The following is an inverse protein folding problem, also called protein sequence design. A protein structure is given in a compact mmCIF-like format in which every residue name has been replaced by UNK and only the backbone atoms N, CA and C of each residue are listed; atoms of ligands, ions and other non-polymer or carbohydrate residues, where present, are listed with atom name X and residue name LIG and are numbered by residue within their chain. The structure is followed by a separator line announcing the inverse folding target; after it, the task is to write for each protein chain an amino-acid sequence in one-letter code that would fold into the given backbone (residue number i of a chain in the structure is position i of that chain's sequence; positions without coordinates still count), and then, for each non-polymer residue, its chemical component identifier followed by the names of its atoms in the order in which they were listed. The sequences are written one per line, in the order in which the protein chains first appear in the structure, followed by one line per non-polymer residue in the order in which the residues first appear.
data_IF_636190843822
#
_entry.id   IF_636190843822
#
_cell.length_a   1.000
_cell.length_b   1.000
_cell.length_c   1.000
_cell.angle_alpha   90.00
_cell.angle_beta   90.00
_cell.angle_gamma   90.00
#
_symmetry.space_group_name_H-M   'P 1'
#
loop_
_entity.id
_entity.type
_entity.pdbx_description
1 polymer ?
#
# COMPACT_ATOMS: atom_id res chain seq x y z
N UNK A 1 -0.77 8.99 27.51
CA UNK A 1 0.84 9.14 26.92
C UNK A 1 0.33 10.33 25.84
N UNK A 2 1.50 11.75 25.49
CA UNK A 2 1.18 13.02 24.77
C UNK A 2 0.77 12.66 23.61
N UNK A 3 0.86 11.82 22.31
CA UNK A 3 0.06 10.76 21.73
C UNK A 3 -1.80 10.44 21.93
N UNK A 4 -1.90 10.16 23.05
CA UNK A 4 -3.60 10.10 23.38
C UNK A 4 -4.02 11.70 23.06
N UNK A 5 -3.32 13.29 23.53
CA UNK A 5 -3.68 14.13 23.33
C UNK A 5 -4.12 14.69 21.97
N UNK A 6 -3.76 13.68 20.93
CA UNK A 6 -3.96 14.02 19.52
C UNK A 6 -5.00 13.68 19.04
N UNK A 7 -5.98 12.53 20.04
CA UNK A 7 -6.93 12.09 19.28
C UNK A 7 -8.69 12.64 19.93
N UNK A 8 -9.40 12.58 18.94
CA UNK A 8 -10.65 12.75 19.73
C UNK A 8 -11.19 12.04 20.60
N UNK A 9 -10.89 10.64 20.90
CA UNK A 9 -11.09 9.16 21.54
C UNK A 9 -9.83 9.02 22.15
N UNK A 10 -9.36 9.66 23.43
CA UNK A 10 -7.67 9.44 24.15
C UNK A 10 -7.86 8.17 24.52
N UNK A 11 -9.16 7.44 24.92
CA UNK A 11 -9.11 5.64 25.37
C UNK A 11 -8.86 5.07 24.59
N UNK A 12 -9.33 5.37 23.10
CA UNK A 12 -9.66 3.95 21.90
C UNK A 12 -8.57 4.61 21.05
N UNK A 13 -6.66 4.65 21.51
CA UNK A 13 -6.05 5.41 20.17
C UNK A 13 -4.66 4.45 20.28
N UNK A 14 -4.50 3.98 20.66
CA UNK A 14 -3.24 3.32 21.70
C UNK A 14 -3.14 2.04 22.81
N UNK A 15 -2.18 0.96 22.12
CA UNK A 15 -1.90 0.61 23.73
C UNK A 15 -3.39 -0.50 24.52
N UNK A 16 -4.34 -0.39 23.64
CA UNK A 16 -5.16 -1.31 23.90
C UNK A 16 -5.47 -2.89 23.72
N UNK A 17 -4.25 -3.13 23.55
CA UNK A 17 -4.03 -4.53 23.02
C UNK A 17 -4.63 -4.92 21.19
N UNK A 18 -5.06 -6.04 21.07
CA UNK A 18 -5.29 -6.12 19.87
C UNK A 18 -6.89 -6.03 19.11
N UNK A 19 -7.45 -5.52 18.34
CA UNK A 19 -8.88 -5.73 17.63
C UNK A 19 -8.77 -6.06 16.63
N UNK A 20 -9.71 -6.92 16.21
CA UNK A 20 -10.51 -7.59 14.78
C UNK A 20 -11.40 -6.94 14.50
N UNK A 21 -11.64 -6.90 13.02
CA UNK A 21 -12.38 -6.22 12.04
C UNK A 21 -13.20 -6.52 11.06
N UNK A 22 -13.92 -7.58 10.17
CA UNK A 22 -14.65 -7.90 9.53
C UNK A 22 -14.84 -7.26 8.33
N UNK A 23 -14.71 -7.53 6.77
CA UNK A 23 -15.48 -6.64 5.88
C UNK A 23 -15.92 -7.82 4.92
N UNK A 24 -16.36 -7.16 3.75
CA UNK A 24 -16.96 -7.80 2.83
C UNK A 24 -16.22 -7.08 1.71
N UNK A 25 -16.42 -7.20 0.34
CA UNK A 25 -16.04 -6.93 -1.36
C UNK A 25 -16.10 -8.29 -2.09
N UNK A 26 -15.95 -7.22 -2.95
CA UNK A 26 -16.03 -8.61 -4.56
C UNK A 26 -14.87 -8.39 -5.56
N UNK A 27 -14.77 -8.83 -6.30
CA UNK A 27 -13.88 -8.87 -7.73
C UNK A 27 -14.71 -9.61 -8.88
N UNK A 28 -14.04 -9.24 -10.06
CA UNK A 28 -14.70 -9.80 -11.37
C UNK A 28 -13.38 -9.81 -12.19
N UNK A 29 -13.20 -10.80 -13.13
CA UNK A 29 -12.56 -10.70 -14.21
C UNK A 29 -12.61 -11.69 -15.13
N UNK A 30 -12.57 -11.02 -16.12
CA UNK A 30 -12.58 -11.39 -17.67
C UNK A 30 -10.58 -12.17 -18.40
N UNK A 31 -10.73 -13.04 -19.22
CA UNK A 31 -9.92 -13.11 -20.02
C UNK A 31 -10.43 -13.63 -21.52
N UNK A 32 -9.32 -13.46 -22.39
CA UNK A 32 -9.70 -13.88 -23.55
C UNK A 32 -8.85 -13.88 -24.27
N UNK A 33 -8.79 -15.23 -25.62
CA UNK A 33 -7.40 -15.28 -26.12
C UNK A 33 -8.20 -14.80 -27.77
N UNK A 34 -6.93 -14.20 -28.15
CA UNK A 34 -7.54 -14.07 -30.12
C UNK A 34 -5.88 -14.54 -30.48
N UNK A 35 -6.21 -15.78 -31.39
CA UNK A 35 -4.39 -16.13 -31.93
C UNK A 35 -3.30 -16.37 -30.83
N UNK A 36 -1.96 -15.24 -31.09
CA UNK A 36 -1.06 -14.95 -29.98
C UNK A 36 -1.26 -14.41 -29.16
N UNK A 37 -2.27 -13.65 -29.05
CA UNK A 37 -2.64 -12.23 -27.92
C UNK A 37 -3.76 -13.02 -26.94
N UNK A 38 -3.45 -12.60 -25.83
CA UNK A 38 -4.63 -12.90 -24.53
C UNK A 38 -3.99 -11.84 -23.93
N UNK A 39 -5.73 -11.36 -23.46
CA UNK A 39 -6.03 -9.86 -22.75
C UNK A 39 -7.09 -10.39 -21.75
N UNK A 40 -6.74 -9.36 -20.66
CA UNK A 40 -7.09 -9.54 -19.29
C UNK A 40 -7.70 -8.17 -18.35
N UNK A 41 -8.99 -8.06 -17.70
CA UNK A 41 -9.12 -7.32 -17.31
C UNK A 41 -9.87 -7.45 -15.58
N UNK A 42 -9.84 -6.97 -14.96
CA UNK A 42 -10.24 -7.28 -13.41
C UNK A 42 -10.83 -5.97 -12.56
N UNK A 43 -11.39 -5.98 -11.85
CA UNK A 43 -11.71 -4.44 -11.12
C UNK A 43 -12.38 -5.56 -9.50
N UNK A 44 -12.01 -4.77 -8.28
CA UNK A 44 -12.30 -5.27 -7.11
C UNK A 44 -12.68 -4.41 -6.71
N UNK A 45 -13.77 -4.16 -6.37
CA UNK A 45 -14.73 -3.09 -5.14
C UNK A 45 -14.18 -3.08 -4.05
N UNK A 46 -14.30 -1.81 -3.46
CA UNK A 46 -13.50 -1.45 -2.16
C UNK A 46 -14.06 -2.66 -1.31
N UNK A 47 -13.61 -2.99 -0.29
CA UNK A 47 -13.79 -3.73 0.50
C UNK A 47 -14.23 -3.19 1.97
N UNK A 48 -15.39 -2.89 2.11
CA UNK A 48 -15.77 -1.99 3.70
C UNK A 48 -15.87 -3.22 4.79
N UNK A 49 -14.80 -2.73 5.77
CA UNK A 49 -14.84 -3.06 6.86
C UNK A 49 -15.56 -2.69 7.76
N UNK A 50 -15.42 -3.49 9.03
CA UNK A 50 -15.90 -2.51 10.12
C UNK A 50 -14.68 -1.88 10.95
N UNK A 51 -15.21 -1.39 11.78
CA UNK A 51 -14.42 0.09 12.31
C UNK A 51 -13.82 -1.08 13.62
N UNK A 52 -12.91 -0.03 14.08
CA UNK A 52 -12.00 -0.94 15.18
C UNK A 52 -11.89 -0.11 16.46
N UNK A 53 -13.46 -0.50 16.88
CA UNK A 53 -13.78 0.11 18.78
C UNK A 53 -12.82 0.08 19.32
N UNK A 54 -11.54 -0.44 19.47
CA UNK A 54 -10.69 -0.54 20.08
C UNK A 54 -9.60 0.67 19.96
N UNK A 55 -9.63 0.83 18.75
CA UNK A 55 -8.88 1.98 18.17
C UNK A 55 -9.57 3.20 17.11
N UNK A 56 -10.97 3.16 17.47
CA UNK A 56 -11.64 4.54 17.21
C UNK A 56 -10.93 6.00 17.21
N UNK A 57 -10.24 6.42 17.92
CA UNK A 57 -9.37 7.60 18.14
C UNK A 57 -8.26 7.67 17.21
N UNK A 58 -7.43 6.45 16.38
CA UNK A 58 -6.28 6.58 15.95
C UNK A 58 -7.33 6.87 14.22
N UNK A 59 -7.82 5.74 13.68
CA UNK A 59 -8.13 6.14 11.80
C UNK A 59 -9.29 6.98 12.22
N UNK A 60 -9.34 7.53 10.56
CA UNK A 60 -10.35 8.39 10.30
C UNK A 60 -11.68 7.54 10.45
N UNK A 61 -13.20 8.49 10.30
CA UNK A 61 -13.90 7.71 10.81
C UNK A 61 -14.49 7.00 11.55
N UNK A 62 -13.91 7.11 12.71
CA UNK A 62 -13.75 6.36 13.99
C UNK A 62 -13.13 5.27 14.33
N UNK A 63 -12.31 4.72 13.31
CA UNK A 63 -11.50 3.59 13.25
C UNK A 63 -12.03 2.89 11.50
N UNK A 64 -12.37 3.57 10.94
CA UNK A 64 -12.66 2.81 9.57
C UNK A 64 -11.43 2.79 8.83
N UNK A 65 -11.50 1.39 8.12
CA UNK A 65 -10.09 1.49 7.60
C UNK A 65 -10.67 0.02 6.17
N UNK A 66 -11.28 0.98 5.43
CA UNK A 66 -11.62 -0.22 4.29
C UNK A 66 -10.06 -0.33 3.28
N UNK A 67 -10.45 -1.24 2.55
CA UNK A 67 -9.29 -1.63 1.84
C UNK A 67 -10.02 -1.04 0.34
N UNK A 68 -8.98 -0.49 -0.50
CA UNK A 68 -9.05 0.17 -1.38
C UNK A 68 -10.01 -0.54 -2.56
N UNK A 69 -10.92 0.17 -3.74
CA UNK A 69 -10.87 -0.70 -4.83
C UNK A 69 -9.54 -0.35 -5.88
N UNK A 70 -9.86 -1.80 -6.60
CA UNK A 70 -8.72 -1.44 -7.56
C UNK A 70 -9.03 -2.05 -9.16
N UNK A 71 -8.58 -1.41 -10.64
CA UNK A 71 -8.81 -1.78 -11.45
C UNK A 71 -7.74 -2.01 -12.28
N UNK A 72 -7.97 -3.19 -13.62
CA UNK A 72 -6.51 -3.19 -14.34
C UNK A 72 -7.42 -3.94 -15.18
N UNK A 73 -5.90 -4.28 -16.37
CA UNK A 73 -5.71 -5.05 -17.28
C UNK A 73 -4.66 -5.18 -18.17
N UNK A 74 -4.85 -5.84 -18.99
CA UNK A 74 -3.04 -6.86 -19.57
C UNK A 74 -3.60 -7.29 -20.92
N UNK A 75 -2.07 -7.62 -21.28
CA UNK A 75 -1.61 -8.69 -22.52
C UNK A 75 -0.95 -9.40 -22.91
N UNK A 76 -0.81 -10.41 -22.82
CA UNK A 76 0.07 -11.35 -22.83
C UNK A 76 0.01 -11.67 -24.80
N UNK A 77 1.59 -11.74 -24.98
CA UNK A 77 2.10 -12.42 -26.10
C UNK A 77 2.68 -13.50 -26.56
N UNK A 78 1.94 -14.39 -26.82
CA UNK A 78 3.13 -15.67 -27.50
C UNK A 78 3.47 -15.73 -27.93
N UNK A 79 4.49 -15.29 -28.59
CA UNK A 79 5.46 -15.12 -29.19
C UNK A 79 6.18 -16.82 -30.44
N UNK A 80 6.14 -17.80 -29.22
CA UNK A 80 6.23 -19.38 -28.98
C UNK A 80 5.42 -19.99 -28.64
N UNK A 81 5.07 -21.09 -28.48
CA UNK A 81 4.71 -22.08 -27.60
C UNK A 81 5.51 -21.90 -26.21
N UNK A 82 6.50 -21.81 -26.25
CA UNK A 82 7.55 -21.70 -25.37
C UNK A 82 7.55 -20.24 -24.92
N UNK A 83 7.18 -19.32 -25.18
CA UNK A 83 8.07 -17.80 -24.73
C UNK A 83 6.72 -16.83 -25.08
N UNK A 84 6.20 -16.43 -23.98
CA UNK A 84 5.24 -15.15 -23.31
C UNK A 84 5.91 -14.04 -23.11
N UNK A 85 5.54 -12.89 -23.11
CA UNK A 85 5.89 -11.67 -22.48
C UNK A 85 3.78 -11.23 -22.60
N UNK A 86 4.22 -10.47 -21.22
CA UNK A 86 2.98 -9.43 -20.78
C UNK A 86 3.45 -8.21 -20.14
N UNK A 87 2.14 -7.80 -20.22
CA UNK A 87 2.48 -6.26 -19.92
C UNK A 87 0.81 -6.08 -19.39
N UNK A 88 0.69 -5.41 -17.97
CA UNK A 88 0.14 -4.95 -17.06
C UNK A 88 -0.10 -3.60 -16.54
N UNK A 89 -1.04 -3.13 -16.35
CA UNK A 89 -1.88 -2.01 -15.81
C UNK A 89 -2.49 -2.00 -15.02
N UNK A 90 -2.58 -1.57 -14.04
CA UNK A 90 -3.99 -1.33 -12.78
C UNK A 90 -3.94 0.04 -11.88
N UNK A 91 -4.82 0.70 -11.61
CA UNK A 91 -5.08 1.67 -10.88
C UNK A 91 -5.93 0.94 -9.29
N UNK A 92 -4.55 1.60 -8.50
CA UNK A 92 -5.47 1.43 -6.85
C UNK A 92 -6.31 2.74 -6.30
N UNK A 93 -7.39 2.46 -5.87
CA UNK A 93 -8.11 3.92 -5.75
C UNK A 93 -7.78 4.12 -4.32
N UNK A 94 -6.74 4.94 -3.37
CA UNK A 94 -6.61 5.18 -2.07
C UNK A 94 -7.17 6.34 -1.73
N UNK A 95 -7.68 6.93 -2.77
CA UNK A 95 -8.43 8.46 -2.34
C UNK A 95 -9.56 8.05 -1.90
N UNK A 96 -10.61 6.99 -2.05
CA UNK A 96 -11.49 6.55 -1.59
C UNK A 96 -11.61 6.25 -0.05
N UNK A 97 -10.72 5.60 0.81
CA UNK A 97 -10.36 5.45 2.02
C UNK A 97 -9.86 6.49 2.71
N UNK A 98 -10.75 7.52 3.68
CA UNK A 98 -10.44 8.33 4.77
C UNK A 98 -8.93 8.45 5.17
N UNK A 99 -9.03 7.16 5.87
CA UNK A 99 -7.80 6.92 6.82
C UNK A 99 -6.50 6.71 6.33
N UNK A 100 -6.70 6.69 5.23
CA UNK A 100 -5.47 6.75 4.12
C UNK A 100 -5.38 7.76 3.49
N UNK A 101 -6.28 8.63 2.81
CA UNK A 101 -6.46 9.55 1.84
C UNK A 101 -6.48 10.83 2.52
N UNK A 102 -7.02 11.11 3.93
CA UNK A 102 -6.62 12.10 4.38
C UNK A 102 -5.12 12.95 5.09
N UNK A 103 -5.14 13.75 4.68
CA UNK A 103 -3.80 14.35 4.60
C UNK A 103 -3.22 14.34 6.12
N UNK A 104 -1.82 13.99 6.54
CA UNK A 104 -1.20 14.24 7.52
C UNK A 104 -1.02 15.90 8.29
N UNK A 105 -1.11 15.90 9.20
CA UNK A 105 -0.43 17.64 9.94
C UNK A 105 0.70 17.98 9.40
N UNK A 106 0.07 19.56 8.58
CA UNK A 106 1.14 20.40 8.50
C UNK A 106 2.17 20.77 9.99
N UNK A 107 2.77 21.54 9.65
CA UNK A 107 4.08 21.52 11.06
C UNK A 107 3.20 22.65 11.79
N UNK A 108 2.05 23.74 11.70
CA UNK A 108 1.79 24.19 12.59
C UNK A 108 0.92 23.82 13.39
N UNK A 109 0.07 22.76 12.29
CA UNK A 109 -1.03 21.59 13.03
C UNK A 109 -0.64 20.95 14.09
N UNK A 110 0.79 20.39 13.78
CA UNK A 110 1.40 19.27 14.85
C UNK A 110 2.07 20.03 15.40
N UNK A 111 2.65 21.46 15.76
CA UNK A 111 2.64 22.03 17.11
C UNK A 111 2.29 22.66 17.47
N UNK A 112 0.67 22.67 16.76
CA UNK A 112 -0.65 23.12 17.67
C UNK A 112 -0.53 22.49 18.66
N UNK A 113 -1.03 20.48 18.08
CA UNK A 113 -1.75 19.50 18.65
C UNK A 113 -0.72 19.39 20.05
N UNK A 114 0.74 19.49 19.58
CA UNK A 114 2.10 19.45 20.43
C UNK A 114 1.62 20.15 22.03
N UNK A 115 1.23 21.46 21.59
CA UNK A 115 0.60 21.90 22.62
C UNK A 115 -0.28 22.06 23.26
N UNK A 116 -1.10 22.10 22.59
CA UNK A 116 -2.75 21.05 23.39
C UNK A 116 -2.64 20.37 23.88
N UNK A 117 -2.12 19.07 23.18
CA UNK A 117 -1.27 17.96 24.54
C UNK A 117 -0.96 18.24 25.49
N UNK A 118 -0.06 19.29 26.01
CA UNK A 118 0.73 19.78 26.85
C UNK A 118 -0.28 20.21 28.02
N UNK A 119 -1.01 21.35 27.59
CA UNK A 119 -1.46 22.12 28.49
C UNK A 119 -2.70 21.69 28.33
N UNK A 120 -3.47 20.52 28.28
CA UNK A 120 -4.83 19.99 28.02
C UNK A 120 -5.76 20.78 27.36
N UNK A 121 -5.36 21.33 26.43
CA UNK A 121 -6.40 22.24 25.85
C UNK A 121 -6.35 21.64 24.14
N UNK A 122 -7.65 21.20 24.01
CA UNK A 122 -8.41 20.22 22.95
C UNK A 122 -7.92 21.62 21.98
N UNK A 123 -8.78 22.57 22.23
CA UNK A 123 -8.97 23.81 20.91
C UNK A 123 -7.65 24.01 20.12
N UNK A 124 -6.83 23.85 20.67
CA UNK A 124 -5.30 23.75 19.77
C UNK A 124 -4.92 22.77 18.82
N UNK A 125 -5.91 21.70 18.76
CA UNK A 125 -6.00 20.27 17.73
C UNK A 125 -7.16 20.30 16.59
N UNK A 126 -6.47 20.73 15.31
CA UNK A 126 -6.77 20.95 14.26
C UNK A 126 -7.03 19.57 14.12
N UNK A 127 -8.24 18.74 13.60
CA UNK A 127 -8.12 17.60 12.94
C UNK A 127 -7.74 16.42 13.45
N UNK A 128 -8.30 16.46 14.53
CA UNK A 128 -7.65 15.39 15.61
C UNK A 128 -8.28 13.74 15.02
N UNK A 129 -7.45 13.10 15.25
CA UNK A 129 -7.23 11.30 14.91
C UNK A 129 -8.58 10.81 15.40
N UNK A 130 -9.31 10.08 14.77
CA UNK A 130 -10.77 9.42 14.75
C UNK A 130 -11.89 9.80 14.43
N UNK A 131 -11.45 11.45 14.01
CA UNK A 131 -12.95 12.19 13.53
C UNK A 131 -12.78 12.18 11.95
N UNK A 132 -13.53 12.31 11.45
CA UNK A 132 -13.95 12.15 9.59
C UNK A 132 -12.36 12.40 9.12
N UNK A 133 -12.78 13.99 9.21
CA UNK A 133 -11.51 14.34 8.75
C UNK A 133 -9.74 14.58 9.24
N UNK A 134 -10.00 13.58 10.34
CA UNK A 134 -8.76 13.20 11.17
C UNK A 134 -7.35 12.85 10.23
N UNK A 135 -6.48 13.19 10.87
CA UNK A 135 -5.04 13.22 9.93
C UNK A 135 -4.61 11.34 9.61
N UNK A 136 -4.74 11.11 8.20
CA UNK A 136 -3.84 9.78 7.38
C UNK A 136 -2.72 10.06 6.90
N UNK A 137 -2.74 9.14 6.00
CA UNK A 137 -1.42 9.26 5.46
C UNK A 137 -1.23 10.08 4.23
N UNK A 138 -2.09 10.45 3.26
CA UNK A 138 -2.33 11.36 2.53
C UNK A 138 -2.06 11.03 1.36
N UNK A 139 -2.24 9.90 0.80
CA UNK A 139 -2.22 8.44 -0.31
C UNK A 139 -3.25 9.18 -1.06
N UNK A 140 -2.92 9.42 -2.25
CA UNK A 140 -3.29 9.50 -3.57
C UNK A 140 -3.22 8.21 -4.75
N UNK A 141 -4.70 8.18 -5.21
CA UNK A 141 -4.90 6.95 -6.35
C UNK A 141 -3.28 6.79 -7.18
N UNK A 142 -2.77 5.68 -7.36
CA UNK A 142 -1.64 5.31 -8.49
C UNK A 142 -1.94 4.63 -8.93
N UNK A 143 -1.16 4.23 -10.29
CA UNK A 143 -1.38 3.65 -11.30
C UNK A 143 0.28 2.52 -11.33
N UNK A 144 0.04 1.26 -11.09
CA UNK A 144 1.08 0.18 -11.17
C UNK A 144 1.08 -0.29 -12.54
N UNK A 145 2.50 -0.08 -12.93
CA UNK A 145 3.11 -0.92 -14.34
C UNK A 145 3.49 -2.10 -14.56
N UNK A 146 3.17 -3.50 -15.01
CA UNK A 146 4.42 -4.62 -14.82
C UNK A 146 4.04 -4.79 -16.40
N UNK A 147 5.48 -5.35 -16.58
CA UNK A 147 6.03 -6.37 -17.58
C UNK A 147 6.56 -7.78 -17.30
N UNK A 148 6.62 -8.27 -17.92
CA UNK A 148 7.14 -9.58 -17.28
C UNK A 148 7.44 -10.98 -18.38
N UNK A 149 8.12 -11.70 -18.46
CA UNK A 149 8.70 -12.54 -19.42
C UNK A 149 8.18 -14.16 -18.98
N UNK A 150 7.75 -15.46 -19.24
CA UNK A 150 7.83 -16.32 -19.47
C UNK A 150 8.27 -17.44 -20.31
N UNK A 151 9.13 -18.16 -19.91
CA UNK A 151 10.00 -18.89 -20.64
C UNK A 151 10.28 -20.53 -20.83
N UNK A 152 9.40 -21.12 -21.17
CA UNK A 152 9.19 -22.58 -21.14
C UNK A 152 10.56 -23.17 -21.69
N UNK A 153 12.06 -23.55 -21.13
CA UNK A 153 13.04 -23.76 -21.81
C UNK A 153 12.92 -25.14 -21.51
N UNK A 154 12.61 -26.04 -21.09
CA UNK A 154 12.20 -27.36 -21.43
C UNK A 154 11.14 -28.00 -20.44
N UNK A 155 10.69 -29.14 -21.02
CA UNK A 155 9.24 -30.25 -19.82
C UNK A 155 9.80 -30.12 -18.44
N UNK A 156 10.52 -29.94 -17.95
CA UNK A 156 10.93 -29.98 -16.67
C UNK A 156 11.20 -28.46 -15.98
N UNK A 157 11.20 -27.35 -16.88
CA UNK A 157 12.01 -26.00 -16.35
C UNK A 157 11.12 -24.58 -17.24
N UNK A 158 10.58 -24.03 -16.44
CA UNK A 158 10.07 -22.32 -16.50
C UNK A 158 10.81 -21.77 -16.03
N UNK A 159 11.82 -20.67 -16.64
CA UNK A 159 11.50 -19.68 -16.20
C UNK A 159 11.00 -17.96 -16.52
N UNK A 160 10.51 -17.80 -15.51
CA UNK A 160 10.17 -16.40 -15.33
C UNK A 160 11.29 -14.87 -15.11
N UNK A 161 11.17 -13.50 -15.44
CA UNK A 161 11.39 -12.94 -15.02
C UNK A 161 10.53 -11.55 -15.17
N UNK A 162 10.32 -10.46 -14.55
CA UNK A 162 9.64 -8.86 -14.56
C UNK A 162 10.04 -8.05 -13.59
N UNK A 163 9.31 -6.49 -14.16
CA UNK A 163 9.70 -5.59 -13.46
C UNK A 163 8.19 -4.78 -13.28
N UNK A 164 8.51 -4.25 -12.19
CA UNK A 164 7.05 -3.37 -11.48
C UNK A 164 7.52 -2.20 -11.44
N UNK A 165 6.81 -0.98 -11.61
CA UNK A 165 6.79 0.50 -11.46
C UNK A 165 5.53 1.08 -10.87
N UNK A 166 5.67 1.34 -9.63
CA UNK A 166 4.70 2.21 -9.16
C UNK A 166 5.11 3.45 -8.54
N UNK A 167 3.90 4.48 -8.96
CA UNK A 167 4.98 5.56 -7.97
C UNK A 167 4.54 5.82 -6.27
N UNK A 168 5.12 6.39 -5.52
CA UNK A 168 4.84 6.65 -4.05
C UNK A 168 3.62 7.23 -4.26
N UNK A 169 2.66 6.76 -3.17
CA UNK A 169 1.91 7.29 -3.31
C UNK A 169 1.05 8.53 -2.59
N UNK A 170 2.14 9.03 -2.01
CA UNK A 170 1.85 10.18 -1.47
C UNK A 170 3.12 11.42 -1.82
N UNK A 171 2.54 12.44 -1.52
CA UNK A 171 3.52 14.13 -1.52
C UNK A 171 4.51 14.12 -0.76
N UNK A 172 5.63 14.40 -0.65
CA UNK A 172 6.82 14.68 -0.17
C UNK A 172 6.18 15.20 1.44
N UNK A 173 5.09 16.49 1.72
CA UNK A 173 4.57 17.22 2.63
C UNK A 173 3.79 15.53 3.59
N UNK A 174 3.61 14.42 3.34
CA UNK A 174 3.30 13.66 4.15
C UNK A 174 4.28 12.45 4.78
N UNK A 175 5.28 12.86 4.64
CA UNK A 175 6.51 11.95 4.89
C UNK A 175 5.85 11.38 6.12
N UNK A 176 5.69 12.16 7.69
CA UNK A 176 5.64 12.11 8.69
C UNK A 176 4.77 10.88 8.98
N UNK A 177 3.76 10.84 8.89
CA UNK A 177 2.72 9.85 9.03
C UNK A 177 3.33 8.41 8.32
N UNK A 178 3.83 8.92 7.31
CA UNK A 178 4.20 7.64 6.26
C UNK A 178 5.30 6.71 6.89
N UNK A 179 6.06 7.32 8.04
CA UNK A 179 7.17 6.81 9.06
C UNK A 179 6.54 5.43 9.67
N UNK A 180 5.07 5.39 9.74
CA UNK A 180 3.92 4.36 10.49
C UNK A 180 4.12 3.36 9.29
N UNK A 181 3.25 3.23 8.13
CA UNK A 181 3.44 2.81 6.77
C UNK A 181 4.12 3.23 5.77
N UNK A 182 5.50 2.68 5.83
CA UNK A 182 6.79 3.41 4.65
C UNK A 182 5.99 2.39 3.41
N UNK A 183 5.45 3.16 2.07
CA UNK A 183 5.16 2.93 0.32
C UNK A 183 6.22 3.97 -0.10
N UNK A 184 7.57 3.47 -0.17
CA UNK A 184 8.24 4.48 -0.82
C UNK A 184 8.93 4.10 -2.15
N UNK A 185 9.23 2.92 -2.59
CA UNK A 185 9.50 1.40 -3.25
C UNK A 185 8.67 1.46 -4.60
N UNK A 186 8.78 2.22 -5.39
CA UNK A 186 8.65 2.55 -6.40
C UNK A 186 9.19 1.13 -7.73
N UNK A 187 10.26 0.88 -7.78
CA UNK A 187 10.49 0.13 -8.86
C UNK A 187 10.96 -1.60 -7.92
N UNK A 188 10.69 -2.96 -8.85
CA UNK A 188 10.61 -3.90 -8.54
C UNK A 188 11.11 -4.37 -9.49
N UNK A 189 12.16 -5.42 -9.26
CA UNK A 189 12.50 -6.52 -10.21
C UNK A 189 12.63 -8.07 -9.61
N UNK A 190 11.79 -8.84 -10.65
CA UNK A 190 11.53 -10.36 -10.01
C UNK A 190 12.29 -11.38 -10.77
N UNK A 191 12.73 -12.24 -10.45
CA UNK A 191 13.30 -13.71 -10.80
C UNK A 191 12.25 -14.68 -10.15
N UNK A 192 12.03 -15.64 -10.97
CA UNK A 192 11.61 -16.98 -10.34
C UNK A 192 11.78 -18.05 -11.41
N UNK A 193 11.43 -19.28 -11.03
CA UNK A 193 11.45 -20.66 -11.80
C UNK A 193 10.66 -21.80 -11.61
N UNK A 194 10.27 -22.81 -12.12
CA UNK A 194 9.37 -23.85 -11.86
C UNK A 194 9.88 -25.04 -12.26
N UNK A 195 10.07 -25.61 -11.63
CA UNK A 195 10.74 -27.24 -11.77
C UNK A 195 9.59 -28.26 -11.35
N UNK A 196 9.87 -28.89 -12.88
CA UNK A 196 8.52 -29.91 -12.80
C UNK A 196 8.92 -31.23 -12.15
N UNK A 197 8.77 -31.32 -10.90
CA UNK A 197 9.47 -32.91 -10.18
C UNK A 197 9.01 -33.78 -10.80
N UNK A 198 7.86 -34.06 -11.66
CA UNK A 198 7.47 -35.43 -11.77
C UNK A 198 5.92 -34.90 -12.83
N UNK A 199 4.42 -36.26 -13.30
CA UNK A 199 3.88 -35.32 -14.07
C UNK A 199 2.89 -34.82 -12.71
N UNK A 200 2.19 -34.70 -11.84
CA UNK A 200 1.62 -34.32 -10.58
C UNK A 200 2.20 -33.41 -9.79
N UNK A 201 3.06 -33.09 -9.61
CA UNK A 201 4.35 -32.37 -8.77
C UNK A 201 5.05 -30.99 -8.99
N UNK A 202 4.92 -29.40 -9.33
CA UNK A 202 5.37 -28.60 -9.04
C UNK A 202 5.97 -28.07 -8.26
N UNK A 203 7.05 -27.71 -8.51
CA UNK A 203 7.93 -26.52 -7.31
C UNK A 203 8.51 -25.11 -7.88
N UNK A 204 8.03 -24.52 -7.50
CA UNK A 204 8.10 -23.16 -7.75
C UNK A 204 8.95 -22.48 -7.21
N UNK A 205 9.83 -21.19 -7.04
CA UNK A 205 10.33 -20.36 -6.32
C UNK A 205 10.78 -19.05 -7.19
N UNK A 206 10.53 -18.03 -6.50
CA UNK A 206 10.57 -16.31 -6.85
C UNK A 206 11.35 -15.60 -6.30
N UNK A 207 11.92 -14.64 -6.14
CA UNK A 207 13.01 -13.70 -5.69
C UNK A 207 12.32 -12.36 -6.42
N UNK A 208 12.27 -11.47 -5.64
CA UNK A 208 11.79 -10.01 -5.57
C UNK A 208 12.66 -9.28 -4.81
N UNK A 209 13.41 -8.06 -5.48
CA UNK A 209 13.97 -7.18 -4.96
C UNK A 209 13.24 -6.02 -5.08
N UNK A 210 13.18 -4.93 -4.55
CA UNK A 210 12.43 -3.75 -4.46
C UNK A 210 13.62 -2.90 -4.36
N UNK A 211 14.18 -1.94 -5.36
CA UNK A 211 14.81 -0.91 -5.33
C UNK A 211 14.92 0.06 -3.88
N UNK A 212 15.83 0.47 -3.60
CA UNK A 212 16.57 1.35 -2.41
C UNK A 212 15.66 2.78 -3.33
N UNK A 213 14.63 3.16 -2.39
CA UNK A 213 13.98 4.96 -2.71
C UNK A 213 13.78 5.67 -1.26
N UNK A 214 13.95 6.37 -1.40
CA UNK A 214 13.51 7.47 -0.31
C UNK A 214 12.93 8.78 -0.19
N UNK A 215 12.32 9.15 0.72
CA UNK A 215 11.15 10.63 0.97
C UNK A 215 11.61 11.38 2.13
N UNK A 216 12.35 12.57 1.98
CA UNK A 216 13.01 13.51 2.97
C UNK A 216 12.41 14.46 3.05
N UNK A 217 11.92 14.83 4.60
CA UNK A 217 10.88 16.32 4.29
C UNK A 217 11.53 16.78 5.76
N UNK A 218 11.31 18.31 5.68
CA UNK A 218 11.33 19.14 6.80
C UNK A 218 10.51 19.98 7.10
N UNK A 219 9.71 19.48 7.97
CA UNK A 219 8.82 20.98 8.49
C UNK A 219 9.13 21.79 9.07
N UNK A 220 8.30 23.10 8.75
CA UNK A 220 8.64 24.00 9.32
C UNK A 220 7.97 25.39 9.70
N UNK A 221 7.45 25.40 11.06
CA UNK A 221 6.74 25.68 11.61
C UNK A 221 6.28 27.47 11.13
N UNK A 222 5.24 27.77 10.88
CA UNK A 222 5.22 29.38 10.30
C UNK A 222 4.24 30.38 11.79
N UNK A 223 4.19 31.91 11.61
CA UNK A 223 3.37 32.46 12.06
C UNK A 223 4.11 32.30 13.78
N UNK A 224 3.05 32.24 14.77
CA UNK A 224 3.82 31.43 16.25
C UNK A 224 4.31 30.48 16.39
N UNK A 225 4.64 29.28 15.32
CA UNK A 225 5.25 28.89 15.55
C UNK A 225 6.67 28.67 15.00
N UNK A 226 7.40 30.21 14.07
CA UNK A 226 8.09 30.52 13.23
C UNK A 226 9.53 30.27 14.54
N UNK A 227 10.05 29.72 13.96
CA UNK A 227 11.61 29.14 14.36
C UNK A 227 12.02 27.71 14.85
N UNK A 228 10.72 27.07 14.63
CA UNK A 228 10.65 25.40 15.03
C UNK A 228 10.14 24.41 13.73
N UNK A 229 11.40 23.48 13.61
CA UNK A 229 11.14 22.48 12.51
C UNK A 229 11.53 21.32 13.14
N UNK A 230 10.88 20.09 11.83
CA UNK A 230 11.11 18.87 12.37
C UNK A 230 11.51 17.88 10.89
N UNK A 231 12.15 16.90 11.23
CA UNK A 231 12.35 16.00 10.31
C UNK A 231 12.11 15.17 9.94
N UNK A 232 10.84 14.43 8.84
CA UNK A 232 10.70 13.22 8.68
C UNK A 232 11.38 12.47 7.55
N UNK A 233 11.86 11.50 7.13
CA UNK A 233 12.71 10.16 6.28
C UNK A 233 11.96 9.48 6.72
N UNK A 234 11.46 8.37 5.06
CA UNK A 234 11.20 7.04 5.03
C UNK A 234 12.24 6.98 3.57
N UNK A 235 12.78 5.90 3.51
CA UNK A 235 14.09 5.10 3.06
C UNK A 235 13.78 3.69 3.66
N UNK A 236 13.74 2.64 2.63
CA UNK A 236 12.96 1.51 2.00
C UNK A 236 13.92 0.63 0.90
N UNK A 237 14.35 -0.74 1.22
CA UNK A 237 14.51 -1.51 -0.02
C UNK A 237 13.92 -2.70 0.79
N UNK A 238 13.44 -3.58 -0.07
CA UNK A 238 12.63 -4.93 0.07
C UNK A 238 13.74 -6.10 -0.39
N UNK A 239 13.87 -7.21 -0.16
CA UNK A 239 13.94 -8.69 -0.80
C UNK A 239 12.81 -9.50 0.07
N UNK A 240 11.98 -10.59 -1.11
CA UNK A 240 11.33 -11.26 -0.60
C UNK A 240 11.78 -12.90 -1.18
N UNK A 241 11.44 -13.74 -0.57
CA UNK A 241 11.22 -14.98 -1.70
C UNK A 241 10.35 -16.20 -1.14
N UNK A 242 9.55 -16.44 -2.25
CA UNK A 242 8.39 -17.27 -1.99
C UNK A 242 8.64 -18.60 -3.07
N UNK A 243 8.12 -19.54 -2.27
CA UNK A 243 8.71 -21.03 -2.38
C UNK A 243 7.19 -21.37 -2.07
N UNK A 244 6.66 -22.36 -3.44
CA UNK A 244 5.48 -23.23 -3.77
C UNK A 244 5.87 -24.60 -3.70
N UNK A 245 4.99 -25.60 -3.50
CA UNK A 245 4.88 -26.77 -4.25
C UNK A 245 3.18 -27.12 -4.50
N UNK A 246 3.30 -27.65 -5.42
CA UNK A 246 1.66 -27.60 -7.07
C UNK A 246 1.69 -29.22 -6.83
N UNK A 247 0.26 -29.48 -6.15
CA UNK A 247 0.00 -31.26 -6.56
C UNK A 247 -1.38 -31.15 -7.61
N UNK A 248 -1.04 -31.72 -8.80
CA UNK A 248 -1.89 -31.68 -9.91
C UNK A 248 -2.64 -33.50 -9.84
N UNK A 249 -3.75 -33.30 -9.61
CA UNK A 249 -4.93 -34.20 -9.72
C UNK A 249 -5.39 -34.63 -10.90
#
# INVERSE_FOLDING_TARGET
GLFQGFSSDPGNVTNNGNDDAWGIGGQIGYQGRIGMFSFGLMGRSKIYMEEFDDYAGLFAEQGDFDIPAMFGGGIAIHFTPNLTVAADISRILYGDVKSISNKGPTANEFFGAFVGALTGDPSQISNPLGTNDGWGFGWDDVWVYKIGVNYAYSPAWTFRAGFNYAEVPFGDDQALFNVLAPAVVEKHATVGFTYTVNPSTDFSMTYMYAFRNDVDTTYTGTGQFAGFSYGAKNNMYQNAIEAALSWNF
#
